data_IF_034108241912
#
_entry.id   IF_034108241912
#
_cell.length_a   1.000
_cell.length_b   1.000
_cell.length_c   1.000
_cell.angle_alpha   90.00
_cell.angle_beta   90.00
_cell.angle_gamma   90.00
#
_symmetry.space_group_name_H-M   'P 1'
#
loop_
_entity.id
_entity.type
_entity.pdbx_description
1 polymer ?
#
# COMPACT_ATOMS: atom_id res chain seq x y z
N UNK A 1 71.10 -20.51 0.97
CA UNK A 1 72.15 -19.07 0.78
C UNK A 1 71.01 -18.01 1.26
N UNK A 2 71.52 -16.95 1.64
CA UNK A 2 70.52 -15.82 1.91
C UNK A 2 69.55 -15.40 0.88
N UNK A 3 68.17 -15.07 1.76
CA UNK A 3 67.95 -14.00 2.42
C UNK A 3 68.56 -12.43 1.73
N UNK A 4 67.68 -12.00 1.13
CA UNK A 4 67.14 -10.47 1.32
C UNK A 4 65.73 -9.93 0.84
N UNK A 5 65.05 -8.62 1.30
CA UNK A 5 63.65 -8.14 1.12
C UNK A 5 64.45 -6.61 0.54
N UNK A 6 63.63 -6.35 -0.79
CA UNK A 6 62.95 -4.94 -0.46
C UNK A 6 61.53 -4.60 -0.91
N UNK A 7 60.97 -3.82 -0.53
CA UNK A 7 59.96 -3.36 -0.74
C UNK A 7 59.97 -1.85 -1.78
N UNK A 8 59.41 -1.37 -2.89
CA UNK A 8 58.68 -0.07 -3.42
C UNK A 8 57.54 -0.13 -3.62
N UNK A 9 56.71 0.92 -3.25
CA UNK A 9 55.37 1.20 -3.64
C UNK A 9 54.89 2.43 -4.00
N UNK A 10 54.72 2.78 -5.23
CA UNK A 10 54.14 4.29 -5.66
C UNK A 10 52.94 3.99 -6.26
N UNK A 11 51.26 4.79 -6.36
CA UNK A 11 51.00 4.73 -6.83
C UNK A 11 50.50 5.90 -8.58
N UNK A 12 50.20 5.73 -9.30
CA UNK A 12 48.15 6.21 -10.01
C UNK A 12 48.15 5.44 -11.23
N UNK A 13 46.80 5.78 -11.35
CA UNK A 13 46.65 5.58 -12.76
C UNK A 13 46.06 6.39 -13.38
N UNK A 14 45.84 6.13 -14.71
CA UNK A 14 45.87 6.75 -15.75
C UNK A 14 45.10 6.10 -17.16
N UNK A 15 43.52 6.45 -17.81
CA UNK A 15 43.44 5.93 -18.65
C UNK A 15 43.60 5.38 -20.13
N UNK A 16 43.41 4.32 -20.56
CA UNK A 16 44.06 4.22 -21.95
C UNK A 16 42.36 4.84 -23.14
N UNK A 17 43.49 5.26 -23.74
CA UNK A 17 42.54 6.02 -25.20
C UNK A 17 42.33 4.97 -26.68
N UNK A 18 41.15 5.33 -27.23
CA UNK A 18 41.11 4.57 -28.56
C UNK A 18 42.04 4.21 -29.75
N UNK A 19 41.91 2.95 -30.99
CA UNK A 19 41.73 3.55 -32.11
C UNK A 19 42.06 1.98 -32.26
N UNK A 20 41.13 1.70 -33.80
CA UNK A 20 40.88 2.62 -34.63
C UNK A 20 39.14 2.22 -34.73
N UNK A 21 38.35 1.60 -36.08
CA UNK A 21 38.24 2.07 -37.28
C UNK A 21 36.95 2.64 -37.90
N UNK A 22 36.56 2.90 -39.08
CA UNK A 22 34.96 3.08 -39.57
C UNK A 22 35.18 2.36 -41.09
N UNK A 23 34.06 2.08 -41.58
CA UNK A 23 32.46 2.83 -41.97
C UNK A 23 31.87 1.93 -43.06
N UNK A 24 31.33 2.57 -43.58
CA UNK A 24 30.16 3.94 -43.32
C UNK A 24 28.81 3.80 -43.19
N UNK A 25 27.80 4.73 -42.84
CA UNK A 25 26.51 4.98 -43.13
C UNK A 25 26.27 5.79 -43.48
N UNK A 26 24.95 5.74 -44.71
CA UNK A 26 24.20 6.97 -45.09
C UNK A 26 22.99 7.92 -44.45
N UNK A 27 22.91 9.06 -44.40
CA UNK A 27 21.81 9.71 -43.42
C UNK A 27 20.69 9.48 -43.73
N UNK A 28 20.00 9.36 -42.57
CA UNK A 28 19.75 11.24 -42.38
C UNK A 28 19.33 11.15 -40.54
N UNK A 29 19.92 11.58 -39.61
CA UNK A 29 19.19 11.94 -38.29
C UNK A 29 18.73 13.54 -38.15
N UNK A 30 17.53 14.04 -37.95
CA UNK A 30 17.95 15.45 -37.31
C UNK A 30 18.38 15.56 -35.83
N UNK A 31 19.10 16.52 -35.49
CA UNK A 31 19.36 16.50 -33.92
C UNK A 31 18.08 17.05 -33.65
N UNK A 32 16.90 17.17 -32.67
CA UNK A 32 16.30 17.90 -31.82
C UNK A 32 17.05 18.47 -31.13
N UNK A 33 17.55 20.06 -30.98
CA UNK A 33 18.27 20.75 -30.13
C UNK A 33 17.61 21.44 -28.96
N UNK A 34 18.04 20.85 -27.58
CA UNK A 34 17.78 22.10 -26.38
C UNK A 34 17.56 23.17 -26.86
N UNK A 35 16.04 24.00 -27.04
CA UNK A 35 16.03 24.84 -27.02
C UNK A 35 16.39 26.22 -25.68
N UNK A 36 17.52 26.20 -25.67
CA UNK A 36 17.61 27.42 -24.15
C UNK A 36 17.15 28.61 -24.53
N UNK A 37 16.39 28.81 -24.01
CA UNK A 37 15.49 30.55 -24.51
C UNK A 37 16.57 31.71 -23.87
N UNK A 38 17.06 32.77 -24.52
CA UNK A 38 17.94 33.11 -23.67
C UNK A 38 17.09 34.10 -22.60
N UNK A 39 17.61 33.94 -21.03
CA UNK A 39 17.15 34.86 -20.10
C UNK A 39 17.77 36.17 -20.87
N UNK A 40 16.88 37.16 -20.88
CA UNK A 40 17.50 38.79 -21.39
C UNK A 40 17.43 39.25 -19.77
N UNK A 41 18.73 39.40 -18.99
CA UNK A 41 19.19 40.07 -17.76
C UNK A 41 18.99 41.32 -18.38
N UNK A 42 18.10 42.52 -17.99
CA UNK A 42 18.38 43.51 -17.86
C UNK A 42 18.96 44.87 -17.35
N UNK A 43 20.30 45.19 -17.98
CA UNK A 43 21.23 46.22 -17.14
C UNK A 43 20.29 47.03 -16.42
N UNK A 44 20.75 47.31 -15.35
CA UNK A 44 19.72 48.50 -14.34
C UNK A 44 20.76 49.83 -15.11
N UNK A 45 20.11 50.78 -16.01
CA UNK A 45 21.18 52.39 -16.37
C UNK A 45 20.81 52.91 -14.93
N UNK A 46 22.14 53.40 -14.65
CA UNK A 46 22.19 54.59 -13.25
C UNK A 46 21.96 55.95 -14.47
N UNK A 47 20.55 56.18 -12.98
CA UNK A 47 20.03 57.45 -13.36
C UNK A 47 20.54 58.35 -12.61
N UNK A 48 20.80 59.74 -13.85
CA UNK A 48 21.08 61.01 -13.93
C UNK A 48 20.55 62.06 -13.38
N UNK A 49 20.58 62.46 -12.29
CA UNK A 49 20.00 63.62 -11.87
C UNK A 49 20.42 64.68 -12.58
N UNK A 50 18.80 65.49 -12.98
CA UNK A 50 18.83 66.60 -13.20
C UNK A 50 17.29 67.39 -13.15
N UNK A 51 17.39 68.31 -12.53
CA UNK A 51 16.58 69.57 -11.91
C UNK A 51 15.37 69.79 -12.98
N UNK A 52 14.44 69.53 -12.91
CA UNK A 52 12.96 70.89 -12.51
C UNK A 52 12.34 69.82 -12.22
N UNK A 53 11.39 71.06 -10.82
CA UNK A 53 10.22 70.85 -10.57
C UNK A 53 8.93 70.93 -11.49
N UNK A 54 7.77 70.01 -11.63
CA UNK A 54 6.48 70.52 -11.88
C UNK A 54 5.58 69.30 -10.96
N UNK A 55 4.19 69.44 -11.38
CA UNK A 55 3.22 69.72 -10.28
C UNK A 55 2.94 67.89 -9.71
N UNK A 56 2.38 68.24 -8.67
CA UNK A 56 2.31 66.91 -7.76
C UNK A 56 0.58 66.58 -7.90
N UNK A 57 -0.03 66.01 -8.99
CA UNK A 57 -1.36 65.76 -8.33
C UNK A 57 -1.60 64.32 -7.47
N UNK A 58 -2.26 64.11 -7.05
CA UNK A 58 -2.72 62.96 -6.31
C UNK A 58 -3.37 61.76 -6.85
N UNK A 59 -2.61 60.75 -7.61
CA UNK A 59 -3.45 59.77 -7.60
C UNK A 59 -3.75 58.54 -6.71
N UNK A 60 -4.76 58.52 -6.74
CA UNK A 60 -5.90 58.19 -5.75
C UNK A 60 -5.91 56.25 -6.01
N UNK A 61 -5.76 56.12 -4.84
CA UNK A 61 -5.63 54.50 -4.42
C UNK A 61 -6.73 53.69 -5.10
N UNK A 62 -6.96 53.53 -6.41
CA UNK A 62 -7.58 52.56 -7.48
C UNK A 62 -8.21 51.30 -6.30
N UNK A 63 -9.40 51.21 -5.83
CA UNK A 63 -9.79 50.26 -5.11
C UNK A 63 -9.57 48.99 -5.61
N UNK A 64 -9.36 48.04 -4.78
CA UNK A 64 -8.85 46.42 -5.32
C UNK A 64 -10.39 45.97 -5.55
N UNK A 65 -11.28 45.99 -6.83
CA UNK A 65 -12.15 45.41 -7.62
C UNK A 65 -11.84 43.86 -6.94
N UNK A 66 -12.56 42.96 -6.36
CA UNK A 66 -12.75 41.89 -6.25
C UNK A 66 -12.57 41.06 -7.71
N UNK A 67 -11.20 40.54 -7.62
CA UNK A 67 -11.28 39.68 -9.08
C UNK A 67 -12.52 38.60 -9.10
N UNK A 68 -13.57 38.26 -9.59
CA UNK A 68 -14.57 37.36 -9.63
C UNK A 68 -13.64 36.27 -10.18
N UNK A 69 -13.20 35.46 -9.52
CA UNK A 69 -12.27 34.34 -10.46
C UNK A 69 -13.10 32.97 -10.71
N UNK A 70 -14.17 33.17 -10.95
CA UNK A 70 -15.38 31.93 -10.83
C UNK A 70 -14.84 31.39 -12.94
N UNK A 71 -14.58 31.91 -13.69
CA UNK A 71 -14.21 31.83 -14.89
C UNK A 71 -12.68 30.98 -15.00
N UNK A 72 -12.16 31.92 -14.19
CA UNK A 72 -10.61 31.26 -14.18
C UNK A 72 -9.79 30.34 -13.86
N UNK A 73 -9.38 29.30 -15.00
CA UNK A 73 -8.54 28.30 -14.68
C UNK A 73 -7.43 28.65 -14.09
N UNK A 74 -6.95 27.86 -13.02
CA UNK A 74 -5.93 28.23 -12.31
C UNK A 74 -4.71 27.29 -12.88
N UNK A 75 -3.36 28.57 -12.91
CA UNK A 75 -2.76 27.55 -14.08
C UNK A 75 -1.79 26.26 -12.50
N UNK A 76 -2.22 26.33 -11.78
CA UNK A 76 -1.34 25.24 -10.58
C UNK A 76 -2.59 24.92 -9.29
N UNK A 77 -2.63 24.08 -8.87
CA UNK A 77 -3.66 23.20 -8.20
C UNK A 77 -5.42 23.10 -8.63
N UNK A 78 -5.72 21.84 -7.31
CA UNK A 78 -6.80 21.46 -7.95
C UNK A 78 -8.60 22.81 -7.91
N UNK A 79 -8.86 22.47 -8.75
CA UNK A 79 -10.31 23.33 -8.13
C UNK A 79 -11.31 23.02 -7.07
N UNK A 80 -11.96 24.16 -6.86
CA UNK A 80 -12.85 23.73 -5.40
C UNK A 80 -14.24 23.73 -5.59
N UNK A 81 -14.66 23.42 -6.80
CA UNK A 81 -15.77 22.90 -7.04
C UNK A 81 -15.79 21.62 -8.00
N UNK A 82 -17.12 20.76 -8.05
CA UNK A 82 -16.67 19.64 -8.56
C UNK A 82 -17.38 20.20 -10.31
N UNK A 83 -16.92 19.16 -11.11
CA UNK A 83 -17.17 19.31 -12.21
C UNK A 83 -18.85 19.24 -13.00
N UNK A 84 -19.16 20.38 -13.60
CA UNK A 84 -20.07 20.40 -14.28
C UNK A 84 -20.63 19.87 -15.35
N UNK A 85 -19.76 19.26 -16.10
CA UNK A 85 -19.63 18.07 -17.46
C UNK A 85 -19.37 16.30 -16.65
N UNK A 86 -20.14 15.71 -17.40
CA UNK A 86 -19.54 14.45 -17.09
C UNK A 86 -18.20 13.79 -17.56
N UNK A 87 -17.71 14.37 -17.98
CA UNK A 87 -16.32 14.77 -19.27
C UNK A 87 -15.60 15.50 -19.04
N UNK A 88 -14.51 15.45 -18.23
CA UNK A 88 -13.71 16.42 -17.36
C UNK A 88 -12.22 16.03 -17.51
N UNK A 89 -11.16 17.30 -17.05
CA UNK A 89 -9.65 16.75 -16.99
C UNK A 89 -9.37 16.30 -15.41
N UNK A 90 -9.22 15.30 -15.47
CA UNK A 90 -9.05 14.85 -14.17
C UNK A 90 -7.67 15.34 -13.20
N UNK A 91 -7.22 16.12 -14.37
CA UNK A 91 -5.56 16.57 -13.35
C UNK A 91 -5.85 17.99 -12.71
N UNK A 92 -7.28 18.54 -12.73
CA UNK A 92 -7.78 19.97 -12.30
C UNK A 92 -8.44 20.06 -11.60
N UNK A 93 -9.45 18.59 -11.23
CA UNK A 93 -10.70 18.19 -10.14
C UNK A 93 -9.82 17.85 -9.06
N UNK A 94 -10.56 17.21 -8.02
CA UNK A 94 -10.29 15.97 -6.96
C UNK A 94 -11.22 15.02 -7.50
N UNK A 95 -10.24 13.87 -7.85
CA UNK A 95 -11.10 12.50 -7.39
C UNK A 95 -12.63 12.60 -6.82
N UNK A 96 -13.37 11.96 -7.44
CA UNK A 96 -14.57 11.78 -6.65
C UNK A 96 -14.62 11.12 -5.70
N UNK A 97 -15.20 10.81 -4.49
CA UNK A 97 -15.37 9.58 -3.43
C UNK A 97 -16.84 9.29 -3.21
N UNK A 98 -16.78 8.21 -3.35
CA UNK A 98 -18.39 7.01 -3.79
C UNK A 98 -18.46 6.55 -2.51
N UNK A 99 -19.92 6.35 -2.63
CA UNK A 99 -20.29 5.00 -1.19
C UNK A 99 -19.92 3.89 -1.58
N UNK A 100 -19.91 3.01 -0.68
CA UNK A 100 -18.86 1.90 -0.97
C UNK A 100 -19.82 0.65 -1.52
N UNK A 101 -21.35 0.66 -1.63
CA UNK A 101 -22.14 0.14 -2.65
C UNK A 101 -22.11 0.55 -3.84
N UNK A 102 -22.08 1.77 -4.40
CA UNK A 102 -21.67 2.81 -5.77
C UNK A 102 -20.43 2.06 -6.03
N UNK A 103 -20.04 1.90 -6.03
CA UNK A 103 -18.19 1.96 -5.94
C UNK A 103 -18.17 0.12 -6.79
N UNK A 104 -18.69 -0.69 -5.67
CA UNK A 104 -18.91 -2.08 -5.95
C UNK A 104 -19.62 -2.37 -7.06
N UNK A 105 -20.73 -1.43 -7.24
CA UNK A 105 -21.64 -1.34 -8.82
C UNK A 105 -20.52 -0.87 -10.09
N UNK A 106 -19.83 -0.57 -9.96
CA UNK A 106 -19.68 0.64 -10.91
C UNK A 106 -18.13 -0.41 -11.00
N UNK A 107 -17.28 -1.28 -10.41
CA UNK A 107 -16.25 -2.10 -11.10
C UNK A 107 -17.18 -3.37 -11.54
N UNK A 108 -18.33 -3.57 -11.10
CA UNK A 108 -19.17 -4.51 -12.03
C UNK A 108 -19.54 -4.22 -13.57
N UNK A 109 -20.16 -2.68 -13.48
CA UNK A 109 -19.89 -2.26 -14.75
C UNK A 109 -18.79 -2.05 -15.81
N UNK A 110 -17.75 -2.10 -15.08
CA UNK A 110 -16.47 -1.65 -15.53
C UNK A 110 -15.56 -2.94 -16.03
N UNK A 111 -15.98 -4.02 -15.37
CA UNK A 111 -15.65 -5.49 -16.06
C UNK A 111 -16.19 -5.80 -17.10
N UNK A 112 -17.89 -5.35 -17.46
CA UNK A 112 -18.70 -5.41 -18.67
C UNK A 112 -18.08 -4.85 -19.72
N UNK A 113 -17.79 -3.58 -19.26
CA UNK A 113 -16.78 -3.16 -20.10
C UNK A 113 -15.55 -3.06 -20.84
N UNK A 114 -14.67 -3.50 -19.79
CA UNK A 114 -13.22 -4.10 -20.25
C UNK A 114 -13.58 -5.62 -20.89
N UNK A 115 -14.16 -6.25 -21.00
CA UNK A 115 -14.57 -7.38 -21.41
C UNK A 115 -13.65 -8.48 -21.04
N UNK A 116 -13.80 -8.54 -19.39
CA UNK A 116 -12.48 -9.36 -18.44
C UNK A 116 -13.37 -10.77 -17.90
N UNK A 117 -12.78 -10.94 -17.60
CA UNK A 117 -13.32 -12.28 -17.01
C UNK A 117 -13.87 -12.06 -15.67
N UNK A 118 -15.62 -12.90 -15.14
CA UNK A 118 -16.17 -12.40 -14.48
C UNK A 118 -15.61 -12.72 -12.71
N UNK A 119 -14.65 -13.75 -12.80
CA UNK A 119 -13.75 -13.96 -11.35
C UNK A 119 -12.91 -13.17 -10.69
N UNK A 120 -12.92 -12.14 -11.33
CA UNK A 120 -11.60 -11.01 -11.56
C UNK A 120 -11.42 -10.48 -9.70
N UNK A 121 -10.45 -10.40 -9.23
CA UNK A 121 -10.50 -10.17 -7.54
C UNK A 121 -10.72 -9.02 -7.52
N UNK A 122 -11.36 -8.99 -6.34
CA UNK A 122 -11.43 -7.67 -5.87
C UNK A 122 -10.31 -6.73 -4.78
N UNK A 123 -9.77 -6.09 -4.96
CA UNK A 123 -9.21 -5.50 -3.47
C UNK A 123 -9.38 -4.10 -3.30
N UNK A 124 -9.33 -4.37 -1.63
CA UNK A 124 -9.02 -2.97 -0.97
C UNK A 124 -7.97 -1.98 -1.05
N UNK A 125 -7.45 -1.35 -0.89
CA UNK A 125 -6.21 -0.31 -0.53
C UNK A 125 -6.69 0.70 0.67
N UNK A 126 -6.28 0.41 1.54
CA UNK A 126 -6.73 1.34 2.92
C UNK A 126 -5.46 2.17 2.99
N UNK A 127 -5.07 3.67 3.03
CA UNK A 127 -4.23 4.04 3.73
C UNK A 127 -4.21 4.68 5.28
N UNK A 128 -3.80 4.15 5.95
CA UNK A 128 -3.91 4.75 7.61
C UNK A 128 -2.50 5.67 8.24
N UNK A 129 -3.43 6.22 8.78
CA UNK A 129 -2.63 6.94 9.88
C UNK A 129 -1.85 6.54 11.19
N UNK A 130 -0.70 6.27 10.56
CA UNK A 130 0.23 5.33 11.74
C UNK A 130 0.41 5.97 12.80
N UNK A 131 0.37 7.37 12.86
CA UNK A 131 1.15 8.69 13.97
C UNK A 131 0.20 8.20 15.40
N UNK A 132 1.49 8.82 16.40
CA UNK A 132 0.23 8.45 17.67
C UNK A 132 0.87 9.86 17.92
N UNK A 133 0.10 10.14 19.24
CA UNK A 133 0.89 11.03 20.23
C UNK A 133 2.49 11.06 20.88
N UNK A 134 2.90 12.03 20.93
CA UNK A 134 4.59 11.98 21.34
C UNK A 134 5.45 11.47 20.43
N UNK A 135 5.55 11.46 19.34
CA UNK A 135 6.42 10.79 18.17
C UNK A 135 6.23 9.23 18.12
N UNK A 136 5.15 8.70 18.70
CA UNK A 136 4.76 6.90 18.76
C UNK A 136 4.19 6.80 17.54
N UNK A 137 4.78 5.63 17.12
CA UNK A 137 3.55 5.35 15.90
C UNK A 137 3.05 3.83 15.90
N UNK A 138 2.28 3.40 15.86
CA UNK A 138 1.44 1.87 15.88
C UNK A 138 2.24 1.16 14.91
N UNK A 139 3.10 0.06 15.54
CA UNK A 139 3.56 -0.82 15.01
C UNK A 139 2.95 -1.51 13.81
N UNK A 140 3.54 -1.68 12.93
CA UNK A 140 3.38 -2.42 11.55
C UNK A 140 2.46 -3.55 12.24
N UNK A 141 1.08 -4.24 11.91
CA UNK A 141 0.66 -5.39 12.22
C UNK A 141 0.69 -6.12 11.16
N UNK A 142 0.31 -7.45 11.38
CA UNK A 142 -0.37 -8.77 10.43
C UNK A 142 -1.64 -9.45 11.61
N UNK A 143 -2.83 -8.84 10.84
CA UNK A 143 -4.01 -9.67 11.41
C UNK A 143 -4.20 -11.03 10.74
N UNK A 144 -5.51 -11.64 11.20
CA UNK A 144 -6.03 -12.63 10.19
C UNK A 144 -7.99 -12.16 10.86
N UNK A 145 -8.71 -12.34 9.67
CA UNK A 145 -9.95 -12.40 9.96
C UNK A 145 -10.72 -13.24 9.27
N UNK A 146 -12.24 -13.63 9.83
CA UNK A 146 -12.87 -14.66 9.06
C UNK A 146 -13.49 -13.70 8.41
N UNK A 147 -13.60 -13.58 7.24
CA UNK A 147 -14.52 -13.59 6.49
C UNK A 147 -16.23 -14.22 6.33
N UNK A 148 -17.30 -13.36 6.37
CA UNK A 148 -18.32 -13.62 6.36
C UNK A 148 -18.90 -13.96 5.07
N UNK A 149 -18.06 -14.23 3.93
CA UNK A 149 -18.30 -14.88 2.70
C UNK A 149 -16.93 -15.23 1.99
N UNK A 150 -16.83 -16.28 2.34
CA UNK A 150 -15.49 -17.58 1.38
C UNK A 150 -15.24 -17.13 0.16
N UNK A 151 -14.61 -16.48 -0.59
CA UNK A 151 -14.14 -16.75 -1.76
C UNK A 151 -13.07 -17.68 -2.47
N UNK A 152 -12.10 -18.21 -1.53
CA UNK A 152 -11.56 -18.57 -2.11
C UNK A 152 -12.10 -19.99 -1.97
N UNK A 153 -11.90 -21.50 -2.94
CA UNK A 153 -12.66 -22.69 -2.68
C UNK A 153 -11.40 -23.77 -2.01
N UNK A 154 -10.37 -23.06 -1.86
CA UNK A 154 -8.74 -23.54 -1.47
C UNK A 154 -9.00 -23.27 0.45
N UNK A 155 -8.87 -24.24 1.36
CA UNK A 155 -8.79 -23.89 2.49
C UNK A 155 -7.26 -24.01 3.01
N UNK A 156 -6.39 -22.86 3.50
CA UNK A 156 -5.31 -22.76 4.21
C UNK A 156 -4.37 -24.04 4.91
N UNK A 157 -3.27 -24.07 4.38
CA UNK A 157 -2.84 -25.22 5.13
C UNK A 157 -2.16 -24.90 5.88
N UNK A 158 -2.78 -24.96 7.78
CA UNK A 158 -1.94 -24.73 8.69
C UNK A 158 -1.45 -26.10 9.27
N UNK A 159 0.42 -25.64 9.64
CA UNK A 159 1.20 -26.22 10.54
C UNK A 159 1.30 -26.17 12.09
N UNK A 160 1.16 -27.21 12.47
CA UNK A 160 1.15 -27.02 14.42
C UNK A 160 2.29 -27.63 14.78
N UNK A 161 3.00 -26.29 15.73
CA UNK A 161 4.39 -27.00 16.41
C UNK A 161 3.89 -27.13 17.82
N UNK A 162 3.85 -28.49 18.30
CA UNK A 162 3.78 -29.27 19.58
C UNK A 162 4.59 -30.39 19.66
N UNK A 163 4.88 -30.51 21.50
CA UNK A 163 5.79 -31.66 21.70
C UNK A 163 4.98 -32.56 22.60
N UNK A 164 3.48 -32.15 23.03
CA UNK A 164 2.32 -32.61 23.83
C UNK A 164 1.89 -34.00 23.03
N UNK A 165 1.90 -34.92 22.98
CA UNK A 165 1.47 -36.40 22.50
C UNK A 165 -0.17 -36.14 22.22
N UNK A 166 -0.88 -35.77 23.42
CA UNK A 166 -2.57 -35.54 23.08
C UNK A 166 -3.01 -34.49 22.43
N UNK A 167 -1.58 -32.99 22.70
CA UNK A 167 -2.14 -31.76 21.52
C UNK A 167 -1.94 -32.44 20.42
N UNK A 168 -0.62 -33.15 20.00
CA UNK A 168 -1.10 -33.91 18.77
C UNK A 168 -1.80 -34.43 18.14
N UNK A 169 -2.79 -35.28 18.52
CA UNK A 169 -3.69 -36.26 18.40
C UNK A 169 -5.18 -35.16 18.54
N UNK A 170 -5.58 -33.94 18.82
CA UNK A 170 -5.94 -32.78 18.75
C UNK A 170 -5.89 -31.76 17.21
N UNK A 171 -4.64 -31.95 17.48
CA UNK A 171 -4.42 -30.89 15.88
C UNK A 171 -4.54 -31.98 14.87
N UNK A 172 -4.62 -33.39 15.07
CA UNK A 172 -4.70 -33.85 13.58
C UNK A 172 -6.00 -34.02 13.27
N UNK A 173 -7.15 -34.54 15.09
CA UNK A 173 -8.08 -34.99 14.44
C UNK A 173 -9.29 -33.68 14.05
N UNK A 174 -8.60 -32.04 14.52
CA UNK A 174 -8.88 -31.18 13.68
C UNK A 174 -8.57 -30.90 12.50
N UNK A 175 -8.08 -31.86 12.10
CA UNK A 175 -7.60 -31.75 10.59
C UNK A 175 -6.58 -30.33 10.17
N UNK A 176 -5.54 -30.66 11.25
CA UNK A 176 -3.89 -29.45 10.60
C UNK A 176 -3.47 -30.77 9.53
N UNK A 177 -2.28 -29.78 8.65
CA UNK A 177 -1.73 -30.49 7.54
C UNK A 177 -0.85 -30.93 8.14
N UNK A 178 0.21 -30.58 8.76
CA UNK A 178 0.99 -31.07 9.36
C UNK A 178 1.08 -30.44 10.91
N UNK A 179 1.63 -31.66 11.92
CA UNK A 179 1.64 -31.53 12.99
C UNK A 179 3.15 -32.26 13.30
N UNK A 180 3.98 -31.58 14.58
CA UNK A 180 5.53 -31.96 14.73
C UNK A 180 5.85 -31.11 15.60
N UNK A 181 6.53 -31.62 16.46
CA UNK A 181 8.01 -31.30 17.11
C UNK A 181 9.22 -31.05 16.69
N UNK A 182 10.30 -30.66 17.15
CA UNK A 182 11.75 -30.37 16.68
C UNK A 182 11.85 -31.32 15.00
N UNK A 183 11.89 -32.34 14.89
CA UNK A 183 11.57 -32.84 13.22
C UNK A 183 10.70 -31.78 12.40
N UNK A 184 10.08 -31.52 12.65
CA UNK A 184 9.17 -30.61 11.50
C UNK A 184 9.74 -28.95 11.61
N UNK A 185 10.79 -28.96 11.91
CA UNK A 185 11.56 -27.78 12.46
C UNK A 185 12.56 -27.69 11.15
N UNK A 186 13.07 -29.27 11.16
CA UNK A 186 14.04 -29.64 9.89
C UNK A 186 13.48 -29.46 8.29
N UNK A 187 12.60 -30.25 8.92
CA UNK A 187 11.51 -30.48 7.24
C UNK A 187 10.99 -29.30 6.35
N UNK A 188 10.98 -28.14 7.56
CA UNK A 188 10.69 -26.73 6.93
C UNK A 188 11.94 -26.03 6.50
N UNK A 189 13.11 -25.90 7.03
CA UNK A 189 14.10 -25.94 7.05
C UNK A 189 14.95 -26.05 5.96
N UNK A 190 14.71 -27.42 5.51
CA UNK A 190 15.08 -28.25 4.02
C UNK A 190 14.46 -28.04 2.92
N UNK A 191 13.25 -27.37 3.19
CA UNK A 191 12.05 -26.99 1.88
C UNK A 191 11.10 -28.31 1.38
N UNK A 192 10.98 -29.15 2.56
CA UNK A 192 10.51 -30.05 2.34
C UNK A 192 8.82 -29.94 2.26
N UNK A 193 8.91 -28.95 3.65
CA UNK A 193 7.36 -28.88 3.79
C UNK A 193 7.24 -27.16 3.80
N UNK A 194 6.34 -26.64 3.18
CA UNK A 194 5.60 -25.48 3.22
C UNK A 194 4.09 -25.40 3.59
N UNK A 195 3.96 -24.62 4.27
CA UNK A 195 2.19 -24.22 4.76
C UNK A 195 1.84 -22.98 4.82
N UNK A 196 0.77 -22.31 4.64
CA UNK A 196 0.20 -20.78 4.36
C UNK A 196 0.39 -20.41 5.77
N UNK A 197 0.00 -21.00 6.65
CA UNK A 197 0.05 -20.69 8.40
C UNK A 197 1.01 -21.75 9.27
N UNK A 198 1.45 -20.82 10.12
CA UNK A 198 1.96 -21.85 11.50
C UNK A 198 1.53 -21.48 12.60
N UNK A 199 1.58 -22.63 13.69
CA UNK A 199 0.55 -22.37 15.00
C UNK A 199 1.63 -23.12 16.02
N UNK A 200 1.50 -22.63 16.71
CA UNK A 200 2.37 -22.75 17.94
C UNK A 200 2.18 -22.79 19.40
N UNK A 201 2.35 -24.00 20.41
CA UNK A 201 2.06 -23.83 21.45
C UNK A 201 3.49 -22.82 22.50
N UNK A 202 3.20 -22.12 23.36
CA UNK A 202 4.64 -21.15 23.81
C UNK A 202 5.75 -21.87 23.72
N UNK A 203 5.80 -22.94 24.55
CA UNK A 203 6.68 -23.92 24.85
C UNK A 203 8.00 -23.91 23.45
N UNK A 204 7.33 -24.39 22.79
CA UNK A 204 7.84 -24.60 21.23
C UNK A 204 8.46 -22.91 20.65
N UNK A 205 8.46 -22.27 21.07
CA UNK A 205 8.76 -20.66 20.12
C UNK A 205 10.51 -20.73 20.94
N UNK A 206 10.75 -21.41 21.76
CA UNK A 206 12.08 -21.39 22.12
C UNK A 206 13.05 -22.81 20.98
N UNK A 207 12.26 -23.51 20.39
CA UNK A 207 12.78 -24.82 19.11
C UNK A 207 12.84 -23.92 17.54
N UNK A 208 11.72 -23.23 17.71
CA UNK A 208 11.22 -22.35 16.14
C UNK A 208 12.02 -21.27 16.16
N UNK A 209 13.16 -20.97 16.94
CA UNK A 209 14.02 -19.39 16.72
C UNK A 209 15.00 -19.67 15.36
N UNK A 210 15.21 -20.68 15.07
CA UNK A 210 15.76 -21.44 13.76
C UNK A 210 15.29 -20.61 12.42
N UNK A 211 13.36 -20.97 12.24
CA UNK A 211 12.89 -20.78 11.35
C UNK A 211 12.73 -18.78 11.12
N UNK A 212 12.78 -18.09 12.12
CA UNK A 212 12.36 -16.73 12.39
C UNK A 212 12.83 -16.39 10.96
N UNK A 213 14.18 -16.64 10.45
CA UNK A 213 14.79 -15.57 9.11
C UNK A 213 14.07 -16.42 7.91
N UNK A 214 13.59 -17.23 7.81
CA UNK A 214 12.80 -18.30 6.65
C UNK A 214 11.66 -17.92 6.65
N UNK A 215 10.43 -17.73 7.78
CA UNK A 215 9.10 -17.55 7.74
C UNK A 215 8.99 -15.72 7.92
N UNK A 216 10.20 -15.37 8.60
CA UNK A 216 9.61 -13.70 8.62
C UNK A 216 8.56 -13.54 8.76
N UNK A 217 7.36 -12.93 8.18
CA UNK A 217 6.01 -12.72 8.04
C UNK A 217 4.83 -13.90 8.59
N UNK A 218 5.28 -14.93 7.82
CA UNK A 218 4.86 -15.92 8.59
C UNK A 218 4.80 -16.49 10.21
N UNK A 219 6.64 -16.34 10.41
CA UNK A 219 6.84 -16.99 11.93
C UNK A 219 5.60 -16.40 13.21
N UNK A 220 5.41 -17.54 14.03
CA UNK A 220 4.39 -17.44 14.94
C UNK A 220 4.43 -16.44 16.09
N UNK A 221 3.72 -15.42 16.29
CA UNK A 221 3.44 -14.56 17.33
C UNK A 221 2.66 -14.30 17.88
N UNK A 222 2.39 -14.00 19.21
CA UNK A 222 1.09 -13.44 20.20
C UNK A 222 0.20 -12.51 19.72
N UNK A 223 1.15 -11.34 19.25
CA UNK A 223 0.25 -10.42 18.69
C UNK A 223 -0.57 -10.54 17.29
N UNK A 224 -0.45 -12.09 16.27
CA UNK A 224 -1.08 -12.46 15.77
C UNK A 224 -2.73 -13.40 16.18
N UNK A 225 -2.59 -13.88 17.64
CA UNK A 225 -2.86 -15.17 17.98
C UNK A 225 -2.35 -16.31 17.22
N UNK A 226 -1.79 -16.55 17.05
CA UNK A 226 -0.55 -17.55 15.80
C UNK A 226 0.34 -18.46 17.16
N UNK A 227 -0.44 -17.81 18.66
CA UNK A 227 0.59 -18.83 19.81
C UNK A 227 -0.55 -18.98 20.49
N UNK A 228 -0.97 -20.02 21.31
CA UNK A 228 -1.65 -19.82 22.29
C UNK A 228 -2.14 -21.73 22.61
N UNK A 229 -2.31 -22.03 23.50
CA UNK A 229 -2.88 -23.40 24.21
C UNK A 229 -4.37 -23.60 23.91
N UNK A 230 -5.24 -23.05 23.13
CA UNK A 230 -6.27 -23.67 22.35
C UNK A 230 -6.32 -24.09 21.43
N UNK A 231 -5.43 -24.77 20.64
CA UNK A 231 -5.10 -25.43 19.27
C UNK A 231 -6.41 -25.34 18.28
N UNK A 232 -7.59 -26.19 18.85
CA UNK A 232 -8.84 -26.37 17.90
C UNK A 232 -9.27 -24.81 17.38
N UNK A 233 -9.34 -23.79 18.78
CA UNK A 233 -9.93 -22.41 17.84
C UNK A 233 -8.92 -21.86 16.85
N UNK A 234 -7.49 -22.12 17.42
CA UNK A 234 -6.45 -21.47 16.38
C UNK A 234 -6.84 -21.88 15.15
N UNK A 235 -7.28 -23.49 14.94
CA UNK A 235 -7.08 -24.22 13.79
C UNK A 235 -8.13 -23.56 12.62
N UNK A 236 -9.39 -23.36 13.60
CA UNK A 236 -10.49 -23.02 12.85
C UNK A 236 -10.42 -21.22 12.22
N UNK A 237 -10.19 -20.71 13.07
CA UNK A 237 -9.50 -19.37 12.59
C UNK A 237 -8.47 -19.35 11.80
N UNK A 238 -7.47 -19.85 11.75
CA UNK A 238 -6.75 -19.84 10.85
C UNK A 238 -6.38 -20.71 9.33
N UNK A 239 -7.32 -22.01 9.10
CA UNK A 239 -8.12 -22.68 7.68
C UNK A 239 -8.70 -22.03 6.94
N UNK A 240 -9.52 -21.07 7.92
CA UNK A 240 -10.70 -19.74 6.95
C UNK A 240 -10.44 -18.86 7.11
N UNK A 241 -9.01 -18.53 7.91
CA UNK A 241 -8.99 -16.62 7.99
C UNK A 241 -8.19 -16.41 6.63
N UNK A 242 -8.79 -15.07 6.70
CA UNK A 242 -7.91 -13.97 5.61
C UNK A 242 -6.89 -13.22 6.41
N UNK A 243 -5.76 -13.30 5.79
CA UNK A 243 -4.44 -12.68 6.34
C UNK A 243 -4.65 -11.47 5.75
N UNK A 244 -4.42 -10.42 6.33
CA UNK A 244 -4.06 -9.24 5.70
C UNK A 244 -2.45 -8.35 6.33
N UNK A 245 -1.78 -7.58 6.43
CA UNK A 245 -0.65 -6.70 6.34
C UNK A 245 -0.25 -5.77 6.60
N UNK A 246 -0.06 -5.13 7.18
CA UNK A 246 0.27 -3.50 7.09
C UNK A 246 1.48 -3.34 6.15
N UNK A 247 1.48 -2.50 5.19
CA UNK A 247 2.91 -2.15 4.27
C UNK A 247 2.97 -0.67 4.51
N UNK A 248 4.27 -0.07 3.98
CA UNK A 248 4.48 1.55 4.30
C UNK A 248 3.27 2.37 4.35
N UNK A 249 2.65 2.08 5.28
CA UNK A 249 1.39 3.00 6.52
C UNK A 249 0.44 2.68 5.12
N UNK A 250 -0.11 1.75 4.60
CA UNK A 250 -1.42 1.24 4.24
C UNK A 250 -1.53 -0.71 3.91
N UNK A 251 -2.56 -1.12 4.22
CA UNK A 251 -3.21 -2.13 3.89
C UNK A 251 -3.81 -2.18 2.16
N UNK A 252 -3.15 -3.36 1.82
CA UNK A 252 -3.53 -3.85 0.49
C UNK A 252 -4.21 -5.49 0.69
N UNK A 253 -5.43 -5.66 0.40
CA UNK A 253 -6.47 -6.82 0.75
C UNK A 253 -7.09 -7.34 -0.45
N UNK A 254 -6.99 -8.50 -0.68
CA UNK A 254 -8.21 -9.40 -1.38
C UNK A 254 -9.41 -9.41 -1.05
N UNK A 255 -10.81 -8.99 -1.41
CA UNK A 255 -12.04 -9.20 -0.04
C UNK A 255 -12.78 -9.94 -0.93
N UNK A 256 -12.49 -10.15 -2.38
CA UNK A 256 -13.95 -11.09 -2.78
C UNK A 256 -13.08 -11.05 -4.46
N UNK A 257 -14.57 -12.06 -5.15
CA UNK A 257 -14.34 -11.64 -6.86
C UNK A 257 -15.69 -10.75 -7.13
N UNK A 258 -15.82 -10.45 -8.20
CA UNK A 258 -16.64 -9.32 -8.83
C UNK A 258 -17.72 -10.27 -9.47
N UNK A 259 -17.58 -11.67 -9.28
CA UNK A 259 -18.87 -12.76 -9.63
C UNK A 259 -20.07 -12.57 -8.11
N UNK A 260 -18.90 -12.41 -6.96
CA UNK A 260 -20.15 -12.35 -5.92
C UNK A 260 -20.96 -11.25 -6.15
N UNK A 261 -22.27 -11.51 -5.02
CA UNK A 261 -23.37 -10.60 -5.03
C UNK A 261 -22.75 -9.15 -4.20
N UNK A 262 -23.18 -8.09 -4.45
CA UNK A 262 -22.61 -6.56 -4.09
C UNK A 262 -22.61 -6.79 -2.20
N UNK A 263 -23.76 -7.23 -1.99
CA UNK A 263 -24.15 -7.37 -0.22
C UNK A 263 -22.45 -8.41 0.23
N UNK A 264 -22.71 -9.33 -0.41
CA UNK A 264 -21.40 -10.35 0.61
C UNK A 264 -20.32 -9.90 0.55
N UNK A 265 -19.92 -8.74 -0.90
CA UNK A 265 -18.72 -7.96 -1.15
C UNK A 265 -18.69 -6.74 -0.30
N UNK A 266 -19.30 -6.25 0.35
CA UNK A 266 -19.48 -5.35 1.17
C UNK A 266 -19.54 -5.90 2.91
N UNK A 267 -20.21 -6.86 2.69
CA UNK A 267 -19.90 -7.62 4.17
C UNK A 267 -18.89 -7.63 4.28
N UNK A 268 -17.87 -8.35 3.55
CA UNK A 268 -16.89 -8.45 3.70
C UNK A 268 -15.38 -7.11 3.35
N UNK A 269 -16.13 -6.46 2.87
CA UNK A 269 -15.36 -5.25 3.36
C UNK A 269 -15.30 -4.30 4.33
N UNK A 270 -16.97 -4.54 5.41
CA UNK A 270 -16.98 -4.00 6.58
C UNK A 270 -16.15 -4.90 7.50
N UNK A 271 -16.06 -6.13 7.69
CA UNK A 271 -15.32 -6.93 8.95
C UNK A 271 -13.63 -6.63 8.61
N UNK A 272 -13.21 -6.12 7.79
CA UNK A 272 -11.89 -6.01 7.17
C UNK A 272 -11.60 -4.63 7.92
N UNK A 273 -12.35 -3.56 7.08
CA UNK A 273 -12.10 -1.98 7.89
C UNK A 273 -12.49 -2.40 9.21
N UNK A 274 -13.21 -3.16 10.03
CA UNK A 274 -13.74 -3.05 11.35
C UNK A 274 -12.37 -3.61 12.06
N UNK A 275 -12.00 -4.65 11.61
CA UNK A 275 -10.91 -4.96 12.62
C UNK A 275 -9.12 -4.47 11.89
N UNK A 276 -9.21 -3.59 11.16
CA UNK A 276 -8.40 -2.52 10.86
C UNK A 276 -8.35 -1.37 11.80
N UNK A 277 -9.53 -1.05 12.09
CA UNK A 277 -10.08 -0.27 13.20
C UNK A 277 -9.57 -0.43 14.34
N UNK A 278 -9.81 -1.53 14.80
CA UNK A 278 -10.04 -2.38 16.09
C UNK A 278 -8.20 -2.00 16.89
N UNK A 279 -6.93 -1.90 15.66
CA UNK A 279 -5.60 -2.17 15.99
C UNK A 279 -5.39 -0.39 16.38
N UNK A 280 -6.34 0.31 16.08
CA UNK A 280 -6.02 2.17 16.97
C UNK A 280 -6.78 1.60 18.03
N UNK A 281 -6.21 2.62 19.13
CA UNK A 281 -7.23 2.94 20.42
C UNK A 281 -7.82 4.19 19.67
N UNK A 282 -8.63 3.18 20.76
CA UNK A 282 -10.37 4.81 20.34
C UNK A 282 -9.98 6.33 20.33
N UNK A 283 -9.64 6.63 21.63
CA UNK A 283 -9.01 7.90 21.82
C UNK A 283 -8.31 8.65 20.83
N UNK A 284 -7.81 8.17 19.70
CA UNK A 284 -7.10 8.70 19.04
C UNK A 284 -7.71 9.12 17.41
N UNK A 285 -9.11 8.96 17.43
CA UNK A 285 -9.76 8.71 16.40
C UNK A 285 -9.71 8.02 14.95
N UNK A 286 -10.10 9.24 13.61
CA UNK A 286 -10.12 8.18 12.62
C UNK A 286 -9.06 7.42 12.47
N UNK A 287 -8.96 6.08 11.90
CA UNK A 287 -7.96 5.34 11.51
C UNK A 287 -7.18 5.72 10.10
N UNK A 288 -8.28 5.38 8.85
CA UNK A 288 -8.59 5.06 7.84
C UNK A 288 -8.18 6.82 7.14
N UNK A 289 -7.27 7.13 6.67
CA UNK A 289 -7.07 8.54 5.65
C UNK A 289 -7.93 8.74 4.66
N UNK A 290 -7.66 7.31 3.56
CA UNK A 290 -8.25 7.07 2.28
C UNK A 290 -8.45 5.91 2.30
N UNK A 291 -9.25 5.35 1.49
CA UNK A 291 -10.22 3.98 1.07
C UNK A 291 -10.23 3.99 -0.27
N UNK A 292 -9.93 2.91 -0.86
CA UNK A 292 -9.79 2.72 -2.33
C UNK A 292 -10.67 1.37 -2.80
N UNK A 293 -11.10 0.86 -3.73
CA UNK A 293 -11.39 -0.27 -4.12
C UNK A 293 -11.01 -0.01 -5.41
N UNK A 294 -10.36 -1.30 -5.75
CA UNK A 294 -9.98 -1.79 -7.52
C UNK A 294 -10.31 -3.17 -8.07
N UNK A 295 -10.23 -3.18 -9.30
CA UNK A 295 -10.12 -4.43 -9.60
C UNK A 295 -9.04 -4.87 -10.09
N UNK A 296 -8.63 -5.79 -11.18
CA UNK A 296 -6.95 -6.03 -11.56
C UNK A 296 -7.05 -5.48 -13.10
N UNK A 297 -8.05 -4.92 -13.48
CA UNK A 297 -8.25 -4.17 -15.18
C UNK A 297 -8.77 -2.88 -14.52
N UNK A 298 -9.95 -2.47 -13.71
CA UNK A 298 -10.23 -1.21 -13.65
C UNK A 298 -9.60 -0.37 -12.93
N UNK A 299 -10.49 0.93 -12.97
CA UNK A 299 -9.63 2.10 -12.36
C UNK A 299 -9.90 2.03 -11.07
N UNK A 300 -9.24 2.28 -10.19
CA UNK A 300 -9.44 2.72 -8.28
C UNK A 300 -9.83 3.67 -8.07
N UNK A 301 -11.10 3.18 -7.45
CA UNK A 301 -12.47 4.17 -7.12
C UNK A 301 -11.93 4.67 -5.39
N UNK A 302 -12.24 6.00 -5.13
CA UNK A 302 -12.21 6.30 -3.95
C UNK A 302 -13.40 6.02 -3.25
N UNK A 303 -13.66 5.75 -2.16
CA UNK A 303 -15.24 5.36 -1.39
C UNK A 303 -14.79 5.56 -0.06
N UNK A 304 -15.89 6.28 0.70
CA UNK A 304 -15.93 6.49 2.45
C UNK A 304 -15.85 5.31 3.54
N UNK A 305 -14.66 5.17 3.71
CA UNK A 305 -14.68 3.98 4.62
C UNK A 305 -15.84 4.14 5.82
N UNK A 306 -15.97 5.26 6.26
CA UNK A 306 -16.69 5.43 7.58
C UNK A 306 -18.18 4.92 7.71
N UNK A 307 -19.25 4.90 6.17
CA UNK A 307 -20.38 3.74 5.92
C UNK A 307 -20.30 2.57 6.51
N UNK A 308 -18.78 2.07 6.39
CA UNK A 308 -18.91 0.71 6.59
C UNK A 308 -18.91 0.45 8.19
N UNK A 309 -18.11 1.64 9.49
CA UNK A 309 -17.83 1.03 10.72
C UNK A 309 -18.90 1.45 11.09
N UNK A 310 -19.85 2.79 10.23
CA UNK A 310 -21.38 3.05 11.26
C UNK A 310 -22.32 2.27 11.23
N UNK A 311 -22.14 1.21 10.50
CA UNK A 311 -23.43 0.29 10.36
C UNK A 311 -23.32 -1.25 11.45
N UNK A 312 -22.45 -1.09 12.06
CA UNK A 312 -21.82 -2.17 13.73
C UNK A 312 -22.65 -1.14 14.73
N UNK A 313 -22.50 0.48 15.02
CA UNK A 313 -23.27 0.73 15.81
C UNK A 313 -24.31 1.59 16.55
N UNK A 314 -25.49 0.84 15.26
CA UNK A 314 -26.63 1.14 14.85
C UNK A 314 -27.04 -0.29 14.83
N UNK A 315 -26.51 -1.57 15.65
CA UNK A 315 -27.64 -2.71 15.80
C UNK A 315 -29.07 -2.74 16.06
N UNK A 316 -29.93 -1.90 16.04
CA UNK A 316 -31.11 -1.44 16.17
C UNK A 316 -31.94 -1.17 14.92
N UNK A 317 -32.33 -1.31 14.02
CA UNK A 317 -33.20 -0.77 13.39
C UNK A 317 -34.13 -1.74 12.83
#
# INVERSE_FOLDING_TARGET
MATCTRIVKVLAGGQRHLLVAGGPTYKSVSPVALRHLPVRTYAAAKTFKKDKKDEKEKEEKRERKPIDNTGRHKPYGLTAWAPVDDVYVTRFYPKPVYEAAVAVDMLKSFQTLDYTTMDQPVYINLKLDMKLEKKKKVDPFVSTVHLPHPFKTEVNKVAVFTENPDQVKVAQENGAAFVGGADLVQKILDDEVDADFYVAVPDMISKLLPLKNKLRKKFPKNKRGSVGVDIPKMLELFKTGHEYAVEKDAVITRVGTLDMPKEQLIANMQTVVEDVCSHRPASFGHFVERAIVSSQSSEALLFKSEELVQKTQNPNE
#
